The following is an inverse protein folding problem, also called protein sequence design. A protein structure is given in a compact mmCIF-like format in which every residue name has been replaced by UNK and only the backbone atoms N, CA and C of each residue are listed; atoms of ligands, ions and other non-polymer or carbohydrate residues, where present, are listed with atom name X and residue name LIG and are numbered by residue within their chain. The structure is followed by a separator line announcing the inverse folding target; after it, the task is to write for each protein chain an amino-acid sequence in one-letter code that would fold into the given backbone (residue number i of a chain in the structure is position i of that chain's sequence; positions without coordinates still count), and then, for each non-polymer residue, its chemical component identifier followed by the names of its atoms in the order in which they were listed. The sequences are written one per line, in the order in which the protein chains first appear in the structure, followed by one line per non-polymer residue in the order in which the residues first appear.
data_IF_479455304523
#
_entry.id   IF_479455304523
#
_cell.length_a   1.000
_cell.length_b   1.000
_cell.length_c   1.000
_cell.angle_alpha   90.00
_cell.angle_beta   90.00
_cell.angle_gamma   90.00
#
_symmetry.space_group_name_H-M   'P 1'
#
loop_
_entity.id
_entity.type
_entity.pdbx_description
1 polymer ?
#
# COMPACT_ATOMS: atom_id res chain seq x y z
N UNK A 1 2.12 -13.67 14.08
CA UNK A 1 2.95 -14.78 13.56
C UNK A 1 4.66 -14.80 13.58
N UNK A 2 5.32 -15.74 14.00
CA UNK A 2 6.77 -15.50 13.78
C UNK A 2 6.75 -16.16 12.42
N UNK A 3 6.21 -16.74 11.36
CA UNK A 3 6.16 -16.37 9.89
C UNK A 3 6.32 -15.13 9.48
N UNK A 4 5.29 -14.90 9.51
CA UNK A 4 4.84 -13.37 8.55
C UNK A 4 5.57 -11.88 9.44
N UNK A 5 6.25 -12.33 10.65
CA UNK A 5 7.49 -11.54 11.08
C UNK A 5 9.16 -11.48 9.87
N UNK A 6 8.92 -12.82 9.97
CA UNK A 6 10.20 -13.33 8.82
C UNK A 6 10.26 -12.78 7.38
N UNK A 7 8.86 -13.21 7.04
CA UNK A 7 8.65 -12.92 5.31
C UNK A 7 8.47 -11.36 5.45
N UNK A 8 7.98 -10.54 6.50
CA UNK A 8 7.98 -8.76 6.42
C UNK A 8 9.28 -8.32 6.14
N UNK A 9 10.47 -9.32 7.09
CA UNK A 9 11.79 -9.16 6.77
C UNK A 9 12.29 -8.72 5.88
N UNK A 10 12.11 -10.05 5.12
CA UNK A 10 12.65 -10.64 3.77
C UNK A 10 12.39 -9.73 2.91
N UNK A 11 11.01 -9.71 2.64
CA UNK A 11 10.26 -8.56 1.54
C UNK A 11 11.08 -6.98 1.84
N UNK A 12 10.81 -6.50 3.32
CA UNK A 12 11.44 -5.39 3.61
C UNK A 12 13.16 -5.20 2.71
N UNK A 13 14.25 -6.33 2.93
CA UNK A 13 15.21 -6.02 2.37
C UNK A 13 15.40 -5.71 0.55
N UNK A 14 14.10 -6.45 0.17
CA UNK A 14 14.01 -6.56 -1.34
C UNK A 14 13.29 -5.58 -1.95
N UNK A 15 12.42 -5.01 -1.34
CA UNK A 15 11.69 -3.38 -1.76
C UNK A 15 12.25 -2.38 -1.32
N UNK A 16 12.28 -2.41 0.21
CA UNK A 16 13.20 -0.99 0.47
C UNK A 16 14.89 -1.04 0.67
N UNK A 17 14.87 0.74 0.16
CA UNK A 17 16.07 1.08 0.43
C UNK A 17 16.98 1.51 1.76
N UNK A 18 18.29 1.33 1.47
CA UNK A 18 18.90 1.50 2.39
C UNK A 18 19.11 0.52 3.73
N UNK A 19 19.54 1.01 4.65
CA UNK A 19 19.72 0.69 6.16
C UNK A 19 18.91 0.15 7.10
N UNK A 20 17.97 -1.34 6.90
CA UNK A 20 16.72 -1.71 7.47
C UNK A 20 17.01 -1.89 9.23
N UNK A 21 18.57 -1.48 9.97
CA UNK A 21 18.41 -1.43 11.27
C UNK A 21 18.16 -0.12 11.55
N UNK A 22 18.42 1.05 10.78
CA UNK A 22 17.81 2.15 11.04
C UNK A 22 16.50 2.08 11.22
N UNK A 23 15.91 1.63 10.29
CA UNK A 23 14.21 1.73 10.52
C UNK A 23 13.37 1.18 12.04
N UNK A 24 12.72 1.93 12.25
CA UNK A 24 12.46 2.17 13.88
C UNK A 24 11.21 0.59 13.21
N UNK A 25 10.26 1.22 12.36
CA UNK A 25 9.12 0.10 11.86
C UNK A 25 9.58 -1.58 11.80
N UNK A 26 10.89 -1.43 10.85
CA UNK A 26 11.79 -2.83 10.76
C UNK A 26 11.97 -3.71 12.11
N UNK A 27 12.27 -2.95 12.78
CA UNK A 27 12.70 -3.27 14.37
C UNK A 27 11.56 -3.76 14.93
N UNK A 28 10.45 -2.53 15.11
CA UNK A 28 9.33 -3.33 15.71
C UNK A 28 8.53 -4.35 15.23
N UNK A 29 7.90 -4.97 14.07
CA UNK A 29 8.08 -5.78 13.45
C UNK A 29 8.91 -7.07 14.16
N UNK A 30 10.17 -6.75 14.20
CA UNK A 30 11.13 -7.83 14.41
C UNK A 30 10.70 -8.42 16.06
N UNK A 31 10.51 -7.51 16.97
CA UNK A 31 10.16 -7.37 18.17
C UNK A 31 8.25 -8.29 18.27
N UNK A 32 7.61 -7.78 17.34
CA UNK A 32 6.31 -7.98 17.28
C UNK A 32 5.46 -6.87 17.58
N UNK A 33 6.07 -5.49 17.24
CA UNK A 33 5.10 -4.76 17.51
C UNK A 33 5.27 -4.04 16.94
N UNK A 34 3.21 -4.14 16.29
CA UNK A 34 2.39 -3.28 15.40
C UNK A 34 2.62 -1.59 15.75
N UNK A 35 3.52 -1.00 15.13
CA UNK A 35 3.81 0.35 15.34
C UNK A 35 2.65 1.49 14.52
N UNK A 36 2.26 2.88 14.72
CA UNK A 36 1.16 3.17 14.22
C UNK A 36 1.78 3.91 12.25
N UNK A 37 0.88 3.61 11.62
CA UNK A 37 1.20 3.86 10.70
C UNK A 37 1.28 2.68 9.53
N UNK A 38 1.95 1.35 10.41
CA UNK A 38 2.40 0.48 9.65
C UNK A 38 1.30 -0.55 8.42
N UNK A 39 0.27 -0.09 8.41
CA UNK A 39 -0.98 -0.25 7.48
C UNK A 39 -0.46 0.08 5.85
N UNK A 40 0.34 1.24 5.74
CA UNK A 40 1.11 1.58 4.60
C UNK A 40 2.19 0.84 4.07
N UNK A 41 2.36 0.05 4.78
CA UNK A 41 3.31 -1.26 4.45
C UNK A 41 3.06 -2.47 4.56
N UNK A 42 1.61 -2.71 4.45
CA UNK A 42 0.68 -4.00 4.37
C UNK A 42 1.10 -4.88 3.10
N UNK A 43 1.41 -3.99 2.21
CA UNK A 43 1.99 -4.80 0.50
C UNK A 43 3.22 -5.61 0.81
N UNK A 44 3.92 -5.53 2.46
CA UNK A 44 5.11 -6.49 2.72
C UNK A 44 4.98 -7.52 3.26
N UNK A 45 4.15 -7.26 3.68
CA UNK A 45 3.07 -8.63 4.54
C UNK A 45 2.99 -9.84 3.78
N UNK A 46 2.36 -9.56 2.46
CA UNK A 46 1.52 -10.68 1.23
C UNK A 46 2.57 -10.58 0.02
N UNK A 47 2.60 -11.49 -0.78
CA UNK A 47 2.83 -11.67 -1.85
C UNK A 47 2.17 -10.46 -3.36
N UNK A 48 0.88 -10.82 -2.61
CA UNK A 48 -0.08 -9.59 -3.51
C UNK A 48 -1.30 -9.31 -2.29
N UNK A 49 -1.69 -8.40 -2.60
CA UNK A 49 -3.16 -7.54 -1.54
C UNK A 49 -4.29 -7.52 -2.35
N UNK A 50 -5.18 -7.95 -1.72
CA UNK A 50 -6.96 -7.86 -2.40
C UNK A 50 -6.83 -6.60 -2.85
N UNK A 51 -7.94 -6.12 -3.04
CA UNK A 51 -8.27 -5.08 -3.76
C UNK A 51 -10.06 -5.48 -3.34
N UNK A 52 -11.01 -4.26 -2.91
CA UNK A 52 -12.61 -4.29 -2.39
C UNK A 52 -13.19 -5.02 -3.83
N UNK A 53 -12.42 -4.88 -5.20
CA UNK A 53 -13.32 -5.89 -5.99
C UNK A 53 -13.26 -6.91 -6.12
N UNK A 54 -12.14 -7.59 -5.39
CA UNK A 54 -12.16 -9.32 -4.99
C UNK A 54 -13.31 -10.06 -4.11
N UNK A 55 -14.03 -8.72 -3.10
CA UNK A 55 -14.86 -9.41 -2.47
C UNK A 55 -16.50 -8.88 -2.76
N UNK A 56 -16.76 -8.30 -3.89
CA UNK A 56 -17.94 -7.73 -4.27
C UNK A 56 -18.91 -8.94 -4.96
N UNK A 57 -18.07 -10.34 -5.67
CA UNK A 57 -18.65 -11.01 -5.84
C UNK A 57 -19.15 -10.96 -7.19
N UNK A 58 -19.46 -12.24 -8.26
CA UNK A 58 -20.17 -12.13 -9.49
C UNK A 58 -21.73 -11.31 -10.52
N UNK A 59 -22.16 -11.01 -8.96
CA UNK A 59 -23.47 -10.83 -9.83
C UNK A 59 -23.75 -9.65 -8.73
N UNK A 60 -22.69 -8.65 -8.01
CA UNK A 60 -22.70 -7.62 -7.51
C UNK A 60 -22.67 -6.22 -8.40
N UNK A 61 -23.64 -5.62 -8.83
CA UNK A 61 -23.99 -4.12 -9.60
C UNK A 61 -23.15 -3.13 -9.06
N UNK A 62 -22.34 -2.40 -9.70
CA UNK A 62 -21.58 -1.31 -9.40
C UNK A 62 -21.99 0.46 -10.40
N UNK A 63 -22.26 1.08 -8.93
CA UNK A 63 -23.06 2.48 -9.68
C UNK A 63 -21.93 3.09 -9.49
N UNK A 64 -21.11 3.84 -10.16
CA UNK A 64 -20.17 5.18 -10.37
C UNK A 64 -21.32 6.18 -10.11
N UNK A 65 -20.91 6.82 -9.33
CA UNK A 65 -21.65 8.24 -9.08
C UNK A 65 -20.92 10.00 -8.90
N UNK A 66 -21.35 10.82 -9.73
CA UNK A 66 -20.23 11.93 -9.59
C UNK A 66 -19.16 11.76 -10.96
N UNK A 67 -18.41 12.92 -10.21
CA UNK A 67 -16.83 13.13 -11.20
C UNK A 67 -16.06 11.83 -10.78
N UNK A 68 -15.89 10.76 -11.00
CA UNK A 68 -15.34 10.09 -10.09
C UNK A 68 -13.62 9.80 -10.61
N UNK A 69 -13.75 10.30 -12.18
CA UNK A 69 -12.15 10.40 -12.32
C UNK A 69 -11.80 11.49 -11.85
N UNK A 70 -12.03 12.73 -11.81
CA UNK A 70 -11.86 13.77 -10.85
C UNK A 70 -10.84 13.80 -9.75
N UNK A 71 -12.10 13.08 -8.95
CA UNK A 71 -11.96 12.43 -7.20
C UNK A 71 -10.35 11.62 -7.29
N UNK A 72 -10.76 10.63 -8.54
CA UNK A 72 -9.30 9.65 -8.01
C UNK A 72 -7.86 10.72 -8.57
N UNK A 73 -7.95 11.53 -9.48
CA UNK A 73 -6.61 12.12 -9.96
C UNK A 73 -6.21 13.32 -8.85
N UNK A 74 -7.23 13.80 -8.19
CA UNK A 74 -7.30 14.73 -7.17
C UNK A 74 -6.05 13.83 -5.83
N UNK A 75 -7.17 12.39 -5.44
CA UNK A 75 -6.78 11.92 -4.61
C UNK A 75 -4.55 11.54 -5.15
N UNK A 76 -4.82 11.35 -5.90
CA UNK A 76 -3.45 11.09 -6.63
C UNK A 76 -2.48 11.47 -6.51
N UNK A 77 -2.62 13.10 -6.93
CA UNK A 77 -2.03 14.39 -7.12
C UNK A 77 -1.44 14.69 -5.11
N UNK A 78 -2.81 14.31 -4.44
CA UNK A 78 -2.39 14.83 -2.83
C UNK A 78 -1.19 13.71 -2.70
N UNK A 79 -1.59 12.60 -3.07
CA UNK A 79 -0.59 11.29 -2.15
C UNK A 79 0.30 11.54 -2.97
N UNK A 80 1.00 11.67 -4.33
CA UNK A 80 2.12 11.48 -4.73
C UNK A 80 2.50 13.50 -4.25
N UNK A 81 2.11 13.86 -3.61
CA UNK A 81 2.82 15.13 -2.90
C UNK A 81 3.21 14.88 -1.52
N UNK A 82 2.73 14.43 -0.71
CA UNK A 82 2.51 13.35 0.38
C UNK A 82 3.99 12.43 0.28
N UNK A 83 3.82 11.91 -0.93
CA UNK A 83 4.91 11.08 -0.48
C UNK A 83 6.62 11.64 -1.10
N UNK A 84 6.18 12.93 -1.88
CA UNK A 84 7.48 13.35 -2.06
C UNK A 84 8.02 14.06 -1.08
N UNK A 85 7.02 14.70 -0.27
CA UNK A 85 7.10 15.45 1.14
C UNK A 85 8.10 14.50 2.01
N UNK A 86 8.10 13.09 1.97
CA UNK A 86 8.37 12.37 2.84
C UNK A 86 8.75 11.12 3.05
N UNK A 87 9.22 11.13 1.90
CA UNK A 87 10.32 10.39 1.08
C UNK A 87 11.95 10.41 1.27
N UNK A 88 12.01 11.89 1.83
CA UNK A 88 13.59 12.00 2.61
C UNK A 88 13.74 11.43 3.64
N UNK A 89 12.92 11.26 4.64
CA UNK A 89 13.56 10.65 5.44
C UNK A 89 14.07 8.96 5.93
N UNK A 90 15.25 8.57 5.90
CA UNK A 90 15.70 7.76 6.36
C UNK A 90 15.24 7.04 7.24
N UNK A 91 14.97 6.76 8.30
CA UNK A 91 13.98 5.66 9.23
C UNK A 91 12.63 5.61 8.92
N UNK A 92 11.88 6.22 7.76
CA UNK A 92 10.89 5.87 7.42
C UNK A 92 11.04 5.77 5.94
N UNK A 93 11.37 4.56 5.29
CA UNK A 93 11.25 4.61 4.10
C UNK A 93 10.06 4.14 3.54
N UNK A 94 9.33 4.50 1.98
CA UNK A 94 8.18 4.07 1.64
C UNK A 94 8.05 3.46 0.61
N UNK A 95 6.74 2.81 1.04
CA UNK A 95 6.60 2.25 -0.75
C UNK A 95 6.24 3.40 -1.48
N UNK A 96 6.40 2.81 -2.90
CA UNK A 96 5.83 3.50 -4.19
C UNK A 96 4.31 3.75 -3.39
N UNK A 97 3.64 4.92 -4.17
CA UNK A 97 1.84 4.63 -4.09
C UNK A 97 1.40 3.92 -5.03
N UNK A 98 2.13 3.06 -5.73
CA UNK A 98 0.97 2.23 -6.77
C UNK A 98 1.29 1.17 -5.84
N UNK A 99 2.13 0.69 -4.88
CA UNK A 99 2.22 -0.47 -4.14
C UNK A 99 0.63 -0.56 -4.03
N UNK A 100 -0.09 0.67 -3.27
CA UNK A 100 -0.53 0.68 -2.10
C UNK A 100 -2.35 1.18 -2.66
N UNK A 101 -2.58 1.38 -3.60
CA UNK A 101 -3.41 2.23 -4.08
C UNK A 101 -3.32 2.09 -5.42
N UNK A 102 -4.68 1.80 -5.89
CA UNK A 102 -5.18 1.79 -7.55
C UNK A 102 -4.54 2.86 -8.24
N UNK A 103 -4.00 2.96 -9.29
CA UNK A 103 -4.21 3.88 -10.20
C UNK A 103 -5.89 4.55 -10.99
N UNK A 104 -6.04 5.35 -11.75
CA UNK A 104 -7.34 5.14 -12.36
C UNK A 104 -7.18 4.27 -13.32
N UNK A 105 -6.61 3.89 -14.15
CA UNK A 105 -6.40 2.83 -15.26
C UNK A 105 -6.81 1.57 -14.32
N UNK A 106 -6.48 1.12 -13.22
CA UNK A 106 -6.18 -0.57 -12.66
C UNK A 106 -7.98 -0.30 -11.96
N UNK A 107 -8.53 0.68 -11.63
CA UNK A 107 -9.61 0.82 -10.76
C UNK A 107 -10.95 0.83 -11.85
N UNK A 108 -10.78 1.38 -13.04
CA UNK A 108 -11.70 1.65 -14.29
C UNK A 108 -11.70 0.02 -14.80
N UNK A 109 -10.41 -0.10 -14.77
CA UNK A 109 -9.98 -1.97 -15.20
C UNK A 109 -10.87 -2.85 -14.42
N UNK A 110 -10.87 -2.63 -13.44
CA UNK A 110 -11.70 -3.75 -12.19
C UNK A 110 -13.18 -3.26 -12.26
N UNK A 111 -13.43 -2.10 -12.65
CA UNK A 111 -15.33 -1.95 -12.64
C UNK A 111 -15.91 -2.51 -13.83
N UNK A 112 -14.71 -2.63 -14.87
CA UNK A 112 -15.58 -3.32 -15.69
C UNK A 112 -16.66 -4.76 -15.65
N UNK A 113 -16.19 -5.82 -14.92
CA UNK A 113 -17.07 -6.59 -14.81
C UNK A 113 -18.05 -6.98 -14.01
N UNK A 114 -18.40 -5.31 -13.38
CA UNK A 114 -19.81 -5.30 -12.23
C UNK A 114 -20.33 -4.24 -13.16
#
# INVERSE_FOLDING_TARGET
DEAARKAFRNRWREKMDGDPSKSRLYRDIGEGIASGGIEYYLPIFFEQTATVFDYLGDTAGLALHGEVDEAIQRFWTDTRERHRFLQHDPERPLLPPGEIFLTAEDFFGLTKPH
#
